data_IF_787420515733
#
_entry.id   IF_787420515733
#
_cell.length_a   1.000
_cell.length_b   1.000
_cell.length_c   1.000
_cell.angle_alpha   90.00
_cell.angle_beta   90.00
_cell.angle_gamma   90.00
#
_symmetry.space_group_name_H-M   'P 1'
#
loop_
_entity.id
_entity.type
_entity.pdbx_description
1 polymer ?
#
# COMPACT_ATOMS: atom_id res chain seq x y z
N UNK A 1 -22.52 41.47 41.01
CA UNK A 1 -21.86 42.21 41.55
C UNK A 1 -20.81 40.93 42.44
N UNK A 2 -20.02 41.22 43.21
CA UNK A 2 -19.49 39.74 43.94
C UNK A 2 -18.59 40.96 45.08
N UNK A 3 -19.18 40.40 46.54
CA UNK A 3 -17.91 41.05 47.35
C UNK A 3 -17.25 40.01 47.83
N UNK A 4 -15.56 40.51 48.01
CA UNK A 4 -14.69 40.18 48.22
C UNK A 4 -14.32 39.39 49.86
N UNK A 5 -14.38 37.80 50.31
CA UNK A 5 -13.78 37.61 51.37
C UNK A 5 -12.78 38.17 52.21
N UNK A 6 -11.96 38.60 51.36
CA UNK A 6 -10.61 38.84 51.94
C UNK A 6 -11.48 40.13 53.27
N UNK A 7 -11.34 41.09 52.11
CA UNK A 7 -11.34 42.96 52.17
C UNK A 7 -13.07 43.47 51.91
N UNK A 8 -13.67 42.27 51.95
CA UNK A 8 -15.40 42.59 51.40
C UNK A 8 -15.16 43.97 50.40
N UNK A 9 -14.70 44.27 49.68
CA UNK A 9 -14.26 45.21 48.58
C UNK A 9 -15.36 44.54 47.39
N UNK A 10 -16.43 45.69 47.22
CA UNK A 10 -17.53 45.37 45.55
C UNK A 10 -16.37 44.95 44.76
N UNK A 11 -16.58 44.23 43.45
CA UNK A 11 -16.19 43.90 42.20
C UNK A 11 -17.73 43.57 41.45
N UNK A 12 -17.15 43.79 40.07
CA UNK A 12 -18.02 43.56 39.01
C UNK A 12 -18.53 42.11 39.34
N UNK A 13 -19.74 41.63 38.68
CA UNK A 13 -20.13 40.05 38.36
C UNK A 13 -19.35 38.92 37.83
N UNK A 14 -18.62 39.58 36.79
CA UNK A 14 -17.68 38.25 36.12
C UNK A 14 -15.87 39.07 36.74
N UNK A 15 -15.90 39.56 37.47
CA UNK A 15 -14.74 39.64 38.09
C UNK A 15 -13.87 38.17 38.58
N UNK A 16 -13.11 38.14 38.02
CA UNK A 16 -11.82 36.56 38.99
C UNK A 16 -11.09 36.65 39.81
N UNK A 17 -10.77 37.94 40.01
CA UNK A 17 -9.92 38.84 41.13
C UNK A 17 -10.49 40.00 42.10
N UNK A 18 -10.44 40.24 43.10
CA UNK A 18 -10.42 41.27 43.88
C UNK A 18 -9.44 42.54 43.28
N UNK A 19 -10.32 43.65 42.82
CA UNK A 19 -9.59 44.83 42.45
C UNK A 19 -9.17 45.80 43.62
N UNK A 20 -9.13 45.14 44.60
CA UNK A 20 -8.90 46.12 45.84
C UNK A 20 -7.79 45.26 46.58
N UNK A 21 -7.62 44.04 46.38
CA UNK A 21 -6.73 43.30 47.37
C UNK A 21 -5.93 42.01 46.61
N UNK A 22 -6.15 41.66 45.12
CA UNK A 22 -5.86 40.90 44.29
C UNK A 22 -6.66 39.23 45.24
N UNK A 23 -6.85 38.94 46.20
CA UNK A 23 -7.68 37.57 46.35
C UNK A 23 -8.70 37.35 45.39
N UNK A 24 -8.63 36.23 44.81
CA UNK A 24 -9.48 35.35 44.11
C UNK A 24 -11.30 35.11 44.46
N UNK A 25 -11.68 35.53 43.42
CA UNK A 25 -13.45 35.79 43.85
C UNK A 25 -13.93 34.12 43.71
N UNK A 26 -14.42 33.56 44.58
CA UNK A 26 -15.28 32.53 44.12
C UNK A 26 -16.47 32.99 43.97
N UNK A 27 -18.01 32.29 43.58
CA UNK A 27 -18.91 32.55 43.00
C UNK A 27 -19.93 32.80 43.89
N UNK A 28 -21.14 33.63 43.26
CA UNK A 28 -21.85 34.61 43.91
C UNK A 28 -22.32 33.62 45.19
N UNK A 29 -22.07 33.79 46.48
CA UNK A 29 -22.82 34.13 47.63
C UNK A 29 -22.75 34.89 48.61
N UNK A 30 -23.61 35.77 48.55
CA UNK A 30 -23.76 37.29 49.68
C UNK A 30 -25.32 36.66 50.23
N UNK A 31 -24.42 37.03 51.59
CA UNK A 31 -25.90 37.44 52.89
C UNK A 31 -26.11 38.52 53.17
N UNK A 32 -27.33 39.12 53.18
CA UNK A 32 -27.63 40.59 53.67
C UNK A 32 -27.66 40.30 55.03
N UNK A 33 -27.13 41.62 56.34
CA UNK A 33 -27.22 41.62 57.77
C UNK A 33 -28.65 42.14 58.00
N UNK A 34 -28.98 40.95 59.03
CA UNK A 34 -30.30 41.57 59.25
C UNK A 34 -30.30 42.98 59.99
N UNK A 35 -29.15 43.47 60.44
CA UNK A 35 -29.40 44.26 61.32
C UNK A 35 -29.35 45.74 60.12
N UNK A 36 -27.93 45.93 59.96
CA UNK A 36 -27.67 47.15 58.79
C UNK A 36 -27.85 47.19 57.44
N UNK A 37 -28.46 45.90 56.73
CA UNK A 37 -29.28 45.49 55.88
C UNK A 37 -27.97 45.93 54.69
N UNK A 38 -26.89 45.74 54.91
CA UNK A 38 -25.74 45.59 54.18
C UNK A 38 -25.36 44.35 53.66
N UNK A 39 -25.11 43.83 52.39
CA UNK A 39 -24.77 42.79 51.95
C UNK A 39 -23.26 42.14 52.10
N UNK A 40 -23.29 40.95 52.70
CA UNK A 40 -21.76 40.33 53.59
C UNK A 40 -21.41 39.33 52.36
N UNK A 41 -20.06 39.02 52.67
CA UNK A 41 -19.82 37.52 52.28
C UNK A 41 -20.57 36.59 52.80
N UNK A 42 -20.99 35.22 52.48
CA UNK A 42 -21.35 33.97 53.09
C UNK A 42 -20.24 33.41 54.27
N UNK A 43 -18.85 33.58 54.02
CA UNK A 43 -18.23 33.34 54.91
C UNK A 43 -18.13 33.71 56.14
N UNK A 44 -18.07 34.73 56.52
CA UNK A 44 -18.20 36.08 57.26
C UNK A 44 -19.27 35.66 58.79
N UNK A 45 -18.55 35.25 59.75
CA UNK A 45 -19.53 35.31 61.12
C UNK A 45 -20.14 36.40 61.40
N UNK A 46 -19.32 37.74 61.14
CA UNK A 46 -20.01 39.24 61.73
C UNK A 46 -19.87 39.97 60.62
N UNK A 47 -20.80 41.62 61.08
CA UNK A 47 -21.15 42.21 59.59
C UNK A 47 -19.84 43.12 60.12
N UNK A 48 -19.15 43.29 58.87
CA UNK A 48 -17.93 44.26 58.86
C UNK A 48 -18.09 45.64 59.23
N UNK A 49 -20.19 45.91 59.06
CA UNK A 49 -20.34 46.92 59.15
C UNK A 49 -20.75 47.88 60.51
N UNK A 50 -21.72 46.89 61.23
CA UNK A 50 -22.40 46.83 62.49
C UNK A 50 -21.96 45.75 63.33
N UNK A 51 -20.87 44.86 63.27
CA UNK A 51 -20.41 43.83 64.04
C UNK A 51 -21.34 42.50 64.36
N UNK A 52 -22.72 42.97 64.28
CA UNK A 52 -23.28 42.04 64.10
C UNK A 52 -23.53 40.95 63.39
N UNK A 53 -23.88 39.55 64.77
CA UNK A 53 -23.52 38.61 64.24
C UNK A 53 -24.28 37.68 63.01
N UNK A 54 -23.65 36.94 61.93
CA UNK A 54 -24.36 37.00 60.75
C UNK A 54 -24.67 35.52 60.77
N UNK A 55 -26.15 34.79 60.05
CA UNK A 55 -26.34 33.75 60.47
C UNK A 55 -25.85 32.87 59.69
N UNK A 56 -25.20 31.50 60.38
CA UNK A 56 -23.93 30.95 59.82
C UNK A 56 -24.75 29.57 59.01
N UNK A 57 -24.66 29.75 57.59
CA UNK A 57 -25.48 28.61 56.75
C UNK A 57 -24.70 27.49 57.07
N UNK A 58 -24.96 26.50 58.03
CA UNK A 58 -24.13 25.38 58.19
C UNK A 58 -24.51 24.55 56.82
N UNK A 59 -23.85 25.24 55.84
CA UNK A 59 -24.43 23.72 54.79
C UNK A 59 -23.27 24.18 53.54
N UNK A 60 -22.15 23.66 53.48
CA UNK A 60 -21.30 23.49 52.22
C UNK A 60 -22.21 23.76 50.84
N UNK A 61 -22.76 25.68 50.24
CA UNK A 61 -23.45 25.38 49.26
C UNK A 61 -23.08 24.27 47.94
N UNK A 62 -23.87 23.58 47.83
CA UNK A 62 -23.70 22.74 46.64
C UNK A 62 -24.00 23.70 45.75
N UNK A 63 -23.07 24.11 45.10
CA UNK A 63 -22.78 24.23 43.79
C UNK A 63 -22.93 23.08 43.01
N UNK A 64 -23.91 22.96 42.07
CA UNK A 64 -24.41 22.68 41.07
C UNK A 64 -22.98 23.19 40.13
N UNK A 65 -21.75 22.82 40.23
CA UNK A 65 -21.04 22.65 39.33
C UNK A 65 -21.81 21.70 37.97
N UNK A 66 -22.13 22.80 37.27
CA UNK A 66 -22.14 22.22 35.65
C UNK A 66 -20.75 22.15 35.63
N UNK A 67 -20.47 21.10 36.18
CA UNK A 67 -19.25 20.04 35.28
C UNK A 67 -19.65 19.77 33.92
N UNK A 68 -19.61 20.00 32.71
CA UNK A 68 -19.73 19.64 31.47
C UNK A 68 -19.81 17.90 31.58
N UNK A 69 -20.92 17.11 31.39
CA UNK A 69 -20.89 16.17 31.50
C UNK A 69 -20.33 15.23 30.46
N UNK A 70 -19.21 15.32 30.96
CA UNK A 70 -17.99 14.91 29.53
C UNK A 70 -18.40 13.75 28.94
N UNK A 71 -18.92 13.77 28.06
CA UNK A 71 -19.04 12.72 26.62
C UNK A 71 -17.72 11.31 26.63
N UNK A 72 -16.63 11.72 27.48
CA UNK A 72 -15.58 10.68 27.61
C UNK A 72 -15.67 10.12 28.89
N UNK A 73 -16.51 9.54 29.83
CA UNK A 73 -16.17 9.14 30.79
C UNK A 73 -17.38 7.68 30.34
N UNK A 74 -18.01 7.21 29.26
CA UNK A 74 -18.52 6.22 29.08
C UNK A 74 -17.72 5.15 28.40
N UNK A 75 -16.97 4.15 29.00
CA UNK A 75 -16.03 3.51 28.72
C UNK A 75 -16.52 2.14 28.36
N UNK A 76 -17.90 1.79 28.05
CA UNK A 76 -18.45 0.76 26.87
C UNK A 76 -18.65 1.68 25.70
N UNK A 77 -18.65 2.49 25.41
CA UNK A 77 -18.86 3.46 24.45
C UNK A 77 -17.19 3.43 23.48
N UNK A 78 -16.15 3.18 24.69
CA UNK A 78 -14.92 3.46 23.95
C UNK A 78 -14.05 2.05 23.57
N UNK A 79 -15.02 0.93 24.76
CA UNK A 79 -14.53 0.04 24.01
C UNK A 79 -15.15 -0.46 22.59
N UNK A 80 -16.62 0.12 22.20
CA UNK A 80 -17.10 -0.32 20.90
C UNK A 80 -16.23 0.83 20.12
N UNK A 81 -15.87 1.62 20.28
CA UNK A 81 -15.41 2.58 19.25
C UNK A 81 -14.02 2.11 18.92
N UNK A 82 -13.22 1.53 20.07
CA UNK A 82 -11.78 0.88 20.07
C UNK A 82 -12.06 -0.47 18.95
N UNK A 83 -12.70 -1.12 18.90
CA UNK A 83 -13.03 -2.08 18.28
C UNK A 83 -13.28 -1.89 16.60
N UNK A 84 -14.55 -1.52 16.76
CA UNK A 84 -14.98 -0.29 15.38
C UNK A 84 -13.58 0.09 14.31
N UNK A 85 -13.05 0.91 15.77
CA UNK A 85 -11.12 1.07 14.68
C UNK A 85 -10.56 0.19 14.32
N UNK A 86 -10.35 -0.67 15.39
CA UNK A 86 -9.67 -2.24 14.49
C UNK A 86 -10.15 -3.07 13.20
N UNK A 87 -11.33 -3.23 13.37
CA UNK A 87 -12.03 -3.69 12.04
C UNK A 87 -11.92 -3.03 10.65
N UNK A 88 -12.25 -1.14 10.88
CA UNK A 88 -11.81 -0.65 9.68
C UNK A 88 -10.21 -0.66 9.22
N UNK A 89 -8.96 -0.72 10.37
CA UNK A 89 -8.01 -0.63 9.83
C UNK A 89 -7.79 -2.28 9.47
N UNK A 90 -8.37 -3.28 9.75
CA UNK A 90 -8.39 -4.24 9.24
C UNK A 90 -8.42 -4.69 7.70
N UNK A 91 -9.65 -3.69 7.63
CA UNK A 91 -10.25 -4.34 6.36
C UNK A 91 -9.57 -2.71 5.20
N UNK A 92 -9.11 -1.73 5.95
CA UNK A 92 -8.16 -0.99 5.27
C UNK A 92 -7.01 -1.40 4.54
N UNK A 93 -5.96 -2.59 5.84
CA UNK A 93 -5.06 -3.02 5.31
C UNK A 93 -5.21 -4.06 4.40
N UNK A 94 -6.37 -5.04 4.99
CA UNK A 94 -6.36 -5.82 3.61
C UNK A 94 -7.23 -5.76 2.10
N UNK A 95 -7.49 -4.39 2.06
CA UNK A 95 -7.94 -3.85 0.66
C UNK A 95 -6.59 -3.21 0.10
N UNK A 96 -5.69 -2.52 1.44
CA UNK A 96 -4.17 -2.61 0.67
C UNK A 96 -3.36 -3.67 0.28
N UNK A 97 -3.65 -4.60 1.08
CA UNK A 97 -2.74 -5.91 0.51
C UNK A 97 -3.22 -6.34 -0.83
N UNK A 98 -4.73 -6.36 -1.03
CA UNK A 98 -5.02 -6.95 -2.34
C UNK A 98 -4.93 -6.00 -3.42
N UNK A 99 -5.22 -4.92 -3.31
CA UNK A 99 -4.93 -3.88 -4.53
C UNK A 99 -3.01 -3.25 -4.63
N UNK A 100 -2.51 -3.97 -3.68
CA UNK A 100 -0.72 -3.51 -3.42
C UNK A 100 0.16 -5.12 -3.72
N UNK A 101 -0.64 -5.89 -3.53
CA UNK A 101 -0.21 -7.88 -3.82
C UNK A 101 0.42 -7.65 -5.56
N UNK A 102 1.66 -7.64 -4.88
CA UNK A 102 3.00 -7.50 -6.35
C UNK A 102 2.92 -8.85 -5.94
N UNK A 103 2.48 -9.83 -7.36
CA UNK A 103 3.08 -11.22 -7.26
C UNK A 103 4.10 -10.72 -7.71
N UNK A 104 5.23 -11.92 -6.56
CA UNK A 104 6.93 -11.99 -6.77
C UNK A 104 6.99 -13.10 -8.18
N UNK A 105 7.73 -12.58 -9.32
CA UNK A 105 7.94 -13.75 -10.14
C UNK A 105 9.75 -13.90 -10.21
N UNK A 106 10.50 -14.39 -9.43
CA UNK A 106 11.30 -14.91 -9.26
C UNK A 106 11.98 -15.00 -11.38
N UNK A 107 12.23 -14.19 -11.91
CA UNK A 107 12.12 -14.74 -13.31
C UNK A 107 14.06 -14.47 -13.17
N UNK A 108 14.53 -15.78 -13.61
CA UNK A 108 15.97 -16.43 -13.69
C UNK A 108 16.34 -14.73 -15.30
N UNK A 109 17.32 -14.30 -14.53
CA UNK A 109 17.80 -13.45 -16.00
C UNK A 109 18.86 -14.57 -17.22
N UNK A 110 18.50 -15.60 -16.48
CA UNK A 110 18.88 -16.54 -18.12
C UNK A 110 18.07 -17.86 -17.83
N UNK A 111 17.33 -18.36 -19.35
CA UNK A 111 16.25 -19.29 -19.43
C UNK A 111 16.57 -20.28 -20.19
N UNK A 112 17.11 -21.59 -20.42
CA UNK A 112 16.82 -22.34 -21.20
C UNK A 112 15.87 -22.70 -21.98
N UNK A 113 15.84 -23.00 -23.40
CA UNK A 113 13.99 -22.72 -23.76
C UNK A 113 14.49 -24.29 -24.86
N UNK A 114 13.44 -24.71 -25.22
CA UNK A 114 13.15 -25.53 -26.77
C UNK A 114 11.95 -24.41 -27.33
N UNK A 115 12.30 -24.53 -28.82
CA UNK A 115 11.58 -23.63 -28.97
C UNK A 115 11.13 -25.10 -30.53
N UNK A 116 9.87 -25.61 -30.13
CA UNK A 116 9.59 -26.53 -31.54
C UNK A 116 8.66 -25.94 -32.40
N UNK A 117 8.74 -26.11 -33.46
CA UNK A 117 8.37 -25.29 -34.84
C UNK A 117 7.51 -26.42 -35.84
N UNK A 118 6.13 -26.43 -35.95
CA UNK A 118 5.11 -27.12 -36.03
C UNK A 118 4.39 -26.65 -37.52
N UNK A 119 4.10 -27.70 -38.54
CA UNK A 119 3.37 -28.07 -39.37
C UNK A 119 1.88 -27.43 -38.66
N UNK A 120 0.91 -27.46 -40.10
CA UNK A 120 -0.54 -27.46 -40.48
C UNK A 120 -1.20 -28.17 -39.78
N UNK A 121 -0.61 -29.72 -39.34
CA UNK A 121 -1.72 -30.93 -38.20
C UNK A 121 -0.83 -30.59 -36.83
N UNK A 122 -0.48 -29.46 -36.18
CA UNK A 122 0.75 -29.55 -35.06
C UNK A 122 1.76 -30.81 -34.79
N UNK A 123 2.12 -31.29 -35.76
CA UNK A 123 3.07 -31.96 -36.42
C UNK A 123 4.34 -31.24 -35.91
N UNK A 124 5.68 -31.75 -34.87
CA UNK A 124 6.81 -30.90 -35.24
C UNK A 124 8.03 -31.39 -36.17
N UNK A 125 8.17 -30.30 -37.04
CA UNK A 125 8.96 -30.08 -37.75
C UNK A 125 10.48 -29.69 -37.33
N UNK A 126 10.69 -28.96 -36.44
CA UNK A 126 11.75 -28.73 -36.32
C UNK A 126 11.81 -28.27 -34.60
N UNK A 127 13.12 -28.69 -34.25
CA UNK A 127 13.11 -27.85 -32.61
C UNK A 127 14.27 -27.57 -32.15
N UNK A 128 14.77 -26.34 -32.19
CA UNK A 128 15.70 -25.22 -31.87
C UNK A 128 15.97 -25.24 -29.99
N UNK A 129 17.10 -25.03 -29.89
CA UNK A 129 16.95 -24.45 -28.74
C UNK A 129 18.37 -23.23 -28.19
N UNK A 130 17.88 -22.87 -27.21
CA UNK A 130 18.58 -21.65 -26.94
C UNK A 130 18.78 -21.75 -25.17
N UNK A 131 19.85 -20.81 -25.04
CA UNK A 131 20.02 -19.98 -23.53
C UNK A 131 19.44 -18.38 -23.88
N UNK A 132 18.37 -17.93 -23.31
CA UNK A 132 17.89 -16.61 -23.45
C UNK A 132 18.55 -15.79 -22.05
N UNK A 133 19.52 -14.86 -22.39
CA UNK A 133 19.33 -14.01 -21.50
C UNK A 133 18.68 -12.46 -21.11
N UNK A 134 18.57 -12.22 -20.14
CA UNK A 134 18.07 -10.58 -20.10
C UNK A 134 19.00 -9.49 -20.39
N UNK A 135 18.73 -8.16 -21.10
CA UNK A 135 20.00 -7.49 -21.40
C UNK A 135 20.05 -6.63 -20.24
N UNK A 136 19.14 -6.52 -19.52
CA UNK A 136 18.86 -5.78 -18.22
C UNK A 136 18.83 -6.24 -17.19
N UNK A 137 20.33 -6.10 -16.20
CA UNK A 137 20.27 -7.15 -15.23
C UNK A 137 19.25 -6.45 -13.74
N UNK A 138 18.58 -5.40 -14.20
CA UNK A 138 17.75 -5.51 -12.90
C UNK A 138 16.49 -6.37 -12.43
N UNK A 139 16.62 -7.39 -14.05
CA UNK A 139 15.49 -8.04 -13.90
C UNK A 139 14.68 -9.33 -13.01
N UNK A 140 15.74 -9.08 -11.95
CA UNK A 140 15.27 -10.02 -10.88
C UNK A 140 14.44 -9.46 -9.36
N UNK A 141 13.47 -8.20 -9.83
CA UNK A 141 12.73 -7.52 -8.55
C UNK A 141 11.17 -7.74 -9.69
N UNK A 142 10.41 -8.41 -9.85
CA UNK A 142 9.03 -8.46 -10.33
C UNK A 142 8.35 -8.12 -8.90
N UNK A 143 7.49 -7.00 -8.95
CA UNK A 143 6.52 -6.74 -8.53
C UNK A 143 5.51 -6.39 -9.30
N UNK A 144 4.83 -7.66 -9.54
CA UNK A 144 3.28 -7.40 -10.41
C UNK A 144 2.17 -6.78 -10.00
N UNK A 145 2.20 -5.27 -9.44
CA UNK A 145 1.56 -3.83 -9.26
C UNK A 145 1.29 -4.12 -10.59
N UNK A 146 0.08 -3.51 -10.94
CA UNK A 146 -0.65 -1.75 -11.33
C UNK A 146 0.12 -1.25 -12.33
N UNK A 147 1.03 -0.78 -11.24
CA UNK A 147 1.84 0.38 -11.57
C UNK A 147 3.50 -0.07 -11.73
N UNK A 148 3.91 -1.09 -12.09
CA UNK A 148 5.25 -1.88 -11.98
C UNK A 148 5.82 -1.01 -13.40
N UNK A 149 7.22 -1.44 -13.15
CA UNK A 149 8.12 -0.99 -14.51
C UNK A 149 7.80 -1.66 -15.88
N UNK A 150 6.87 -2.91 -15.61
CA UNK A 150 6.97 -4.13 -16.62
C UNK A 150 5.85 -3.38 -17.31
N UNK A 151 4.57 -2.55 -16.86
CA UNK A 151 3.13 -1.84 -17.28
C UNK A 151 3.48 -0.89 -18.44
N UNK A 152 4.76 -0.42 -18.66
CA UNK A 152 5.12 0.98 -18.88
C UNK A 152 5.87 0.38 -20.04
N UNK A 153 6.61 -0.41 -19.91
CA UNK A 153 7.48 -1.17 -20.68
C UNK A 153 6.49 -2.15 -21.89
N UNK A 154 6.34 -1.78 -22.91
CA UNK A 154 5.59 -2.81 -24.03
C UNK A 154 6.73 -3.47 -24.63
N UNK A 155 8.15 -3.67 -24.89
CA UNK A 155 8.91 -4.12 -25.37
C UNK A 155 10.07 -4.73 -24.26
N UNK A 156 10.43 -6.11 -25.27
CA UNK A 156 11.31 -6.58 -23.72
C UNK A 156 12.51 -6.85 -24.63
N UNK A 157 13.77 -6.79 -24.32
CA UNK A 157 15.16 -6.86 -25.49
C UNK A 157 16.11 -8.33 -24.82
N UNK A 158 16.03 -9.00 -25.38
CA UNK A 158 16.84 -10.48 -24.54
C UNK A 158 18.16 -10.72 -26.13
N UNK A 159 18.91 -11.52 -25.14
CA UNK A 159 19.49 -12.21 -26.28
C UNK A 159 19.47 -13.78 -26.36
N UNK A 160 19.11 -14.21 -27.07
CA UNK A 160 18.99 -15.30 -27.75
C UNK A 160 20.71 -16.36 -28.11
N UNK A 161 21.33 -17.19 -27.28
CA UNK A 161 22.02 -18.22 -27.52
C UNK A 161 21.75 -19.32 -28.23
N UNK A 162 21.92 -19.87 -29.55
CA UNK A 162 21.50 -20.35 -30.07
C UNK A 162 22.44 -21.86 -30.51
N UNK A 163 22.23 -22.63 -29.84
CA UNK A 163 22.60 -24.39 -29.73
C UNK A 163 22.22 -25.24 -31.04
N UNK A 164 21.84 -25.16 -31.46
CA UNK A 164 21.30 -25.72 -32.96
C UNK A 164 20.07 -26.30 -32.63
N UNK A 165 19.74 -27.49 -33.60
CA UNK A 165 18.42 -28.37 -33.58
C UNK A 165 19.00 -29.61 -33.14
N UNK A 166 17.14 -30.18 -32.84
CA UNK A 166 17.14 -31.53 -32.65
C UNK A 166 18.23 -32.05 -31.74
N UNK A 167 18.62 -33.59 -31.23
CA UNK A 167 19.18 -33.81 -30.29
C UNK A 167 20.84 -33.29 -30.08
N UNK A 168 21.16 -33.07 -30.62
CA UNK A 168 22.40 -32.56 -30.92
C UNK A 168 22.68 -31.08 -30.29
N UNK A 169 21.48 -30.17 -30.43
CA UNK A 169 21.11 -29.03 -29.84
C UNK A 169 20.99 -29.23 -28.85
N UNK A 170 19.95 -29.97 -27.99
CA UNK A 170 19.49 -29.90 -26.69
C UNK A 170 21.06 -30.63 -26.47
N UNK A 171 22.10 -31.16 -26.75
CA UNK A 171 23.00 -32.21 -26.12
C UNK A 171 24.16 -30.73 -25.91
N UNK A 172 23.99 -30.12 -27.21
CA UNK A 172 24.99 -28.79 -26.90
C UNK A 172 24.79 -27.57 -25.46
N UNK A 173 23.51 -27.14 -25.30
CA UNK A 173 23.22 -26.79 -24.31
C UNK A 173 23.43 -27.50 -23.16
N UNK A 174 23.60 -28.86 -22.94
CA UNK A 174 23.82 -28.94 -21.05
C UNK A 174 24.74 -29.50 -21.41
N UNK A 175 26.15 -29.44 -22.47
CA UNK A 175 27.59 -29.75 -22.03
C UNK A 175 28.19 -29.26 -20.68
N UNK A 176 28.92 -29.36 -19.94
CA UNK A 176 29.59 -28.87 -18.80
C UNK A 176 30.32 -27.43 -19.40
N UNK A 177 30.29 -26.61 -18.70
CA UNK A 177 30.25 -25.33 -19.20
C UNK A 177 29.36 -24.41 -19.73
N UNK A 178 28.29 -24.91 -20.06
CA UNK A 178 27.38 -24.56 -21.59
C UNK A 178 28.43 -24.47 -22.33
N UNK A 179 28.26 -25.47 -23.88
CA UNK A 179 28.50 -25.61 -25.34
C UNK A 179 28.75 -23.78 -25.90
N UNK A 180 29.84 -23.91 -26.71
CA UNK A 180 30.01 -22.70 -27.29
C UNK A 180 28.99 -22.75 -28.03
N UNK A 181 28.28 -21.37 -27.98
CA UNK A 181 26.96 -21.13 -28.98
C UNK A 181 26.61 -20.93 -30.19
N UNK A 182 26.56 -21.52 -31.11
CA UNK A 182 26.49 -21.84 -32.32
C UNK A 182 26.12 -20.20 -33.44
N UNK A 183 25.30 -19.38 -32.38
CA UNK A 183 25.26 -17.73 -33.01
C UNK A 183 24.31 -17.48 -31.84
N UNK A 184 24.35 -16.16 -32.03
CA UNK A 184 23.73 -15.12 -31.09
C UNK A 184 22.73 -14.31 -32.03
N UNK A 185 21.72 -14.22 -31.44
CA UNK A 185 20.37 -13.70 -32.00
C UNK A 185 20.01 -12.78 -30.95
N UNK A 186 19.17 -11.68 -31.32
CA UNK A 186 18.27 -10.93 -31.22
C UNK A 186 16.76 -11.06 -30.67
N UNK A 187 16.88 -10.97 -29.74
CA UNK A 187 14.80 -11.75 -29.05
C UNK A 187 14.62 -10.62 -28.75
N UNK A 188 13.38 -9.95 -29.01
CA UNK A 188 12.49 -8.75 -28.47
C UNK A 188 11.16 -9.44 -28.09
N UNK A 189 10.35 -8.89 -27.05
CA UNK A 189 9.27 -9.40 -26.92
C UNK A 189 8.52 -8.29 -27.29
N UNK A 190 7.00 -8.58 -27.30
CA UNK A 190 6.16 -6.81 -27.57
C UNK A 190 4.95 -7.21 -27.00
N UNK A 191 4.31 -6.92 -25.83
CA UNK A 191 3.34 -6.54 -25.51
C UNK A 191 2.28 -6.20 -25.48
N UNK A 192 1.06 -6.04 -26.20
CA UNK A 192 0.22 -5.53 -27.68
C UNK A 192 -1.18 -5.81 -26.81
N UNK A 193 -2.17 -4.54 -26.86
CA UNK A 193 -3.67 -4.76 -26.63
C UNK A 193 -4.28 -5.56 -26.90
N UNK A 194 -4.05 -6.31 -28.07
CA UNK A 194 -4.40 -7.61 -29.01
C UNK A 194 -3.52 -9.25 -28.80
N UNK A 195 -2.77 -8.83 -28.74
CA UNK A 195 -1.48 -9.85 -29.44
C UNK A 195 -0.10 -9.87 -28.48
N UNK A 196 0.21 -10.89 -27.91
CA UNK A 196 2.01 -10.54 -27.43
C UNK A 196 2.61 -11.48 -28.43
N UNK A 197 3.98 -10.98 -29.05
CA UNK A 197 4.67 -11.11 -30.20
C UNK A 197 5.79 -11.51 -29.40
N UNK A 198 6.85 -12.24 -30.27
CA UNK A 198 8.07 -12.44 -30.13
C UNK A 198 8.86 -12.83 -31.13
N UNK A 199 9.52 -11.79 -31.60
CA UNK A 199 10.71 -11.56 -32.53
C UNK A 199 11.55 -12.45 -32.08
N UNK A 200 12.28 -12.96 -33.32
CA UNK A 200 13.53 -13.57 -32.96
C UNK A 200 14.54 -13.56 -34.44
N UNK A 201 15.73 -12.16 -34.22
CA UNK A 201 16.11 -11.93 -35.37
C UNK A 201 17.61 -12.48 -35.74
N UNK A 202 17.52 -13.26 -36.72
CA UNK A 202 18.42 -14.08 -37.39
C UNK A 202 19.16 -13.11 -37.88
N UNK A 203 20.47 -13.36 -38.21
CA UNK A 203 21.46 -12.80 -39.24
C UNK A 203 20.65 -12.51 -40.80
N UNK A 204 21.09 -11.93 -41.45
CA UNK A 204 20.10 -11.73 -43.06
C UNK A 204 18.72 -11.30 -42.81
N UNK A 205 18.74 -10.69 -41.76
CA UNK A 205 17.16 -9.73 -41.42
C UNK A 205 16.13 -10.86 -41.97
N UNK A 206 16.15 -12.44 -41.40
CA UNK A 206 15.49 -13.13 -41.14
C UNK A 206 14.62 -13.06 -40.00
N UNK A 207 13.79 -12.77 -40.15
CA UNK A 207 12.96 -12.55 -38.53
C UNK A 207 11.68 -13.53 -38.43
N UNK A 208 12.40 -14.38 -37.68
CA UNK A 208 11.18 -15.30 -36.95
C UNK A 208 10.00 -14.45 -36.32
N UNK A 209 8.67 -14.63 -36.20
CA UNK A 209 7.90 -14.14 -35.89
C UNK A 209 6.84 -15.08 -35.03
N UNK A 210 6.87 -15.21 -33.77
CA UNK A 210 6.13 -15.80 -32.76
C UNK A 210 4.45 -14.96 -32.14
N UNK A 211 3.11 -15.68 -32.48
CA UNK A 211 2.32 -14.72 -31.78
C UNK A 211 1.82 -15.64 -30.84
N UNK A 212 1.69 -15.29 -29.53
CA UNK A 212 1.27 -15.90 -28.53
C UNK A 212 -0.15 -16.62 -28.42
N UNK A 213 -0.87 -17.64 -28.09
CA UNK A 213 -2.36 -17.63 -28.06
C UNK A 213 -2.59 -17.01 -26.57
N UNK A 214 -1.72 -17.05 -25.61
CA UNK A 214 -2.24 -16.33 -24.31
C UNK A 214 -1.77 -14.97 -24.26
N UNK A 215 -3.63 -14.34 -24.10
CA UNK A 215 -3.51 -12.99 -23.85
C UNK A 215 -3.40 -12.11 -22.43
N UNK A 216 -2.91 -12.72 -21.87
CA UNK A 216 -2.49 -12.62 -20.64
C UNK A 216 -1.42 -11.44 -20.56
N UNK A 217 -0.94 -10.13 -20.07
CA UNK A 217 -0.08 -9.48 -20.54
C UNK A 217 0.83 -9.52 -19.35
N UNK A 218 0.92 -10.00 -18.32
CA UNK A 218 1.53 -10.19 -17.40
C UNK A 218 2.76 -11.79 -17.71
N UNK A 219 2.29 -12.43 -18.51
CA UNK A 219 3.04 -13.94 -18.63
C UNK A 219 4.18 -14.01 -19.70
N UNK A 220 4.77 -13.57 -20.09
CA UNK A 220 5.48 -13.38 -21.29
C UNK A 220 6.90 -14.02 -21.19
N UNK A 221 7.41 -15.20 -21.53
CA UNK A 221 8.98 -15.97 -21.33
C UNK A 221 8.92 -16.12 -19.40
N UNK A 222 7.92 -15.70 -18.75
CA UNK A 222 7.93 -16.43 -17.50
C UNK A 222 7.00 -17.75 -17.15
N UNK A 223 6.29 -17.70 -18.20
CA UNK A 223 5.34 -19.22 -18.78
C UNK A 223 6.43 -20.30 -18.91
N UNK A 224 6.44 -21.36 -18.41
CA UNK A 224 7.32 -22.50 -18.07
C UNK A 224 6.71 -23.44 -19.43
N UNK A 225 6.11 -22.86 -20.04
CA UNK A 225 5.79 -22.80 -21.56
C UNK A 225 4.54 -22.30 -22.52
N UNK A 226 4.65 -21.89 -23.45
CA UNK A 226 3.81 -21.28 -24.55
C UNK A 226 3.38 -21.79 -26.24
N UNK A 227 2.59 -21.50 -26.58
CA UNK A 227 2.46 -21.91 -27.74
C UNK A 227 1.54 -20.86 -28.86
N UNK A 228 1.50 -20.78 -29.97
CA UNK A 228 0.83 -19.92 -30.54
C UNK A 228 1.34 -20.17 -32.37
N UNK A 229 1.47 -18.64 -33.09
CA UNK A 229 1.45 -19.38 -34.52
C UNK A 229 2.43 -18.55 -34.74
N UNK A 230 3.35 -18.91 -35.81
CA UNK A 230 4.21 -18.88 -36.00
C UNK A 230 4.65 -18.37 -38.10
N UNK A 231 5.24 -17.32 -37.86
CA UNK A 231 5.62 -16.97 -39.49
C UNK A 231 6.99 -17.38 -39.33
N UNK A 232 7.33 -18.09 -39.93
CA UNK A 232 9.20 -18.15 -40.32
C UNK A 232 9.47 -17.83 -42.11
N UNK A 233 10.34 -16.81 -41.96
CA UNK A 233 10.34 -16.44 -43.36
C UNK A 233 11.37 -17.79 -43.55
N UNK A 234 11.40 -17.85 -45.32
CA UNK A 234 12.02 -19.41 -46.37
C UNK A 234 11.45 -20.52 -45.71
N UNK A 235 10.19 -20.91 -44.49
CA UNK A 235 9.61 -21.97 -44.69
C UNK A 235 8.38 -22.06 -43.78
N UNK A 236 7.62 -22.03 -45.15
CA UNK A 236 5.94 -21.89 -45.10
C UNK A 236 5.52 -22.99 -44.43
N UNK A 237 5.89 -24.04 -44.66
CA UNK A 237 5.27 -24.95 -43.99
C UNK A 237 5.28 -25.07 -42.53
N UNK A 238 5.69 -24.19 -41.80
CA UNK A 238 5.62 -23.91 -40.30
C UNK A 238 4.56 -22.73 -39.76
N UNK A 239 3.65 -23.21 -39.38
CA UNK A 239 2.64 -22.41 -39.07
C UNK A 239 2.20 -22.10 -37.47
N UNK A 240 3.06 -23.14 -36.48
CA UNK A 240 2.64 -22.71 -35.15
C UNK A 240 3.73 -23.14 -34.58
N UNK A 241 4.24 -22.93 -33.34
CA UNK A 241 5.08 -22.80 -32.80
C UNK A 241 4.64 -23.11 -31.26
N UNK A 242 5.45 -24.19 -30.49
CA UNK A 242 5.64 -24.21 -29.18
C UNK A 242 7.00 -24.26 -27.82
N UNK A 243 6.64 -23.59 -27.29
CA UNK A 243 8.01 -23.11 -26.70
C UNK A 243 7.81 -23.92 -25.29
N UNK A 244 9.25 -24.21 -24.58
CA UNK A 244 9.17 -24.89 -23.73
C UNK A 244 10.43 -24.39 -22.41
N UNK A 245 10.46 -24.05 -21.53
CA UNK A 245 11.54 -23.48 -20.74
C UNK A 245 11.89 -24.76 -19.75
N UNK A 246 13.22 -25.33 -20.29
CA UNK A 246 14.12 -26.29 -19.68
C UNK A 246 14.65 -25.94 -18.59
N UNK A 247 14.14 -26.53 -17.36
CA UNK A 247 14.41 -26.10 -16.06
C UNK A 247 15.46 -27.13 -15.33
N UNK A 248 16.65 -26.67 -14.99
CA UNK A 248 17.02 -27.69 -13.91
C UNK A 248 16.32 -28.05 -13.05
N UNK A 249 16.22 -29.27 -12.97
CA UNK A 249 15.63 -30.23 -11.75
C UNK A 249 17.37 -30.88 -11.07
#
# INVERSE_FOLDING_TARGET
MKICPKCNGINPGQAEFCRLCGAQLQYKLTIRCPHCGRLCSLDRKRCPNCGTQLPTINGKPKLKLLSPQSWLSNKKLFVKLGVALLIIVGILSLVGVLNNSTYIFHASAVRKIQLSYQNQHRQTVLNEYYDVRTRNRNYANYFGGRHSYWHQQRVFKSTAYYYGTGKQGYDNLWRQRHGRPLAKYSLSQQIGPQQNVTLIEHPRHLTVKLISSERDRMKFLDQYNDSGTCRYPGKSDIRYYRLRTLTQY
#
